data_IF_461214319453
#
_entry.id   IF_461214319453
#
_cell.length_a   1.000
_cell.length_b   1.000
_cell.length_c   1.000
_cell.angle_alpha   90.00
_cell.angle_beta   90.00
_cell.angle_gamma   90.00
#
_symmetry.space_group_name_H-M   'P 1'
#
loop_
_entity.id
_entity.type
_entity.pdbx_description
1 polymer ?
#
# COMPACT_ATOMS: atom_id res chain seq x y z
N UNK A 1 -3.23 10.93 -4.36
CA UNK A 1 -3.81 11.64 -3.30
C UNK A 1 -2.79 12.27 -2.24
N UNK A 2 -3.18 13.53 -2.18
CA UNK A 2 -1.87 14.27 -1.09
C UNK A 2 -2.68 15.22 -0.19
N UNK A 3 -2.77 15.21 1.01
CA UNK A 3 -3.25 15.98 1.90
C UNK A 3 -2.12 16.34 2.93
N UNK A 4 -1.81 17.28 3.36
CA UNK A 4 -0.57 17.63 3.96
C UNK A 4 0.68 17.31 4.13
N UNK A 5 1.18 16.23 4.93
CA UNK A 5 2.43 15.41 4.78
C UNK A 5 1.65 13.87 4.18
N UNK A 6 0.53 14.07 4.25
CA UNK A 6 0.01 12.40 4.07
C UNK A 6 -0.12 11.99 2.51
N UNK A 7 0.40 11.06 2.23
CA UNK A 7 0.46 10.60 0.35
C UNK A 7 -0.32 8.93 0.39
N UNK A 8 -1.46 8.87 -0.04
CA UNK A 8 -2.00 7.97 -0.55
C UNK A 8 -1.86 7.71 -2.09
N UNK A 9 -1.31 6.38 -2.40
CA UNK A 9 -1.37 5.43 -3.55
C UNK A 9 -2.58 4.40 -4.02
N UNK A 10 -2.87 4.38 -4.91
CA UNK A 10 -3.87 3.47 -4.82
C UNK A 10 -3.60 2.65 -6.76
N UNK A 11 -3.47 1.59 -6.42
CA UNK A 11 -3.10 0.67 -7.56
C UNK A 11 -4.42 -0.55 -7.88
N UNK A 12 -4.65 -0.26 -8.78
CA UNK A 12 -5.76 -1.28 -9.28
C UNK A 12 -5.00 -2.46 -9.89
N UNK A 13 -5.07 -3.84 -9.18
CA UNK A 13 -4.42 -5.21 -9.87
C UNK A 13 -5.23 -5.83 -10.39
N UNK A 14 -4.88 -6.02 -11.93
CA UNK A 14 -5.65 -7.23 -12.93
C UNK A 14 -5.42 -8.60 -12.30
N UNK A 15 -6.11 -9.77 -12.36
CA UNK A 15 -6.76 -10.46 -12.32
C UNK A 15 -5.35 -11.40 -12.24
N UNK A 16 -4.64 -11.20 -13.52
CA UNK A 16 -3.31 -12.01 -14.03
C UNK A 16 -2.17 -11.67 -12.98
N UNK A 17 -2.22 -10.58 -12.35
CA UNK A 17 -0.87 -9.74 -11.83
C UNK A 17 -1.31 -10.34 -10.49
N UNK A 18 -2.10 -10.71 -9.67
CA UNK A 18 -1.79 -11.07 -8.07
C UNK A 18 -0.87 -11.83 -7.67
N UNK A 19 -0.24 -12.35 -8.46
CA UNK A 19 0.92 -13.66 -8.09
C UNK A 19 2.13 -12.32 -8.57
N UNK A 20 2.31 -11.43 -8.58
CA UNK A 20 3.65 -10.34 -8.97
C UNK A 20 2.81 -9.07 -8.73
N UNK A 21 2.13 -8.38 -7.41
CA UNK A 21 1.66 -7.28 -6.88
C UNK A 21 3.17 -6.80 -6.11
N UNK A 22 3.30 -8.09 -5.12
CA UNK A 22 4.55 -7.33 -4.04
C UNK A 22 5.50 -7.06 -4.85
N UNK A 23 6.51 -7.47 -5.72
CA UNK A 23 7.66 -7.15 -6.16
C UNK A 23 7.33 -6.11 -6.77
N UNK A 24 6.33 -5.27 -7.31
CA UNK A 24 5.94 -4.33 -8.17
C UNK A 24 5.59 -3.36 -7.02
N UNK A 25 4.78 -3.25 -6.34
CA UNK A 25 4.55 -2.14 -5.50
C UNK A 25 5.75 -2.29 -4.22
N UNK A 26 6.87 -3.46 -4.11
CA UNK A 26 7.74 -2.82 -3.36
C UNK A 26 8.74 -1.81 -4.07
N UNK A 27 9.02 -2.40 -5.41
CA UNK A 27 9.65 -1.49 -5.98
C UNK A 27 9.41 0.11 -6.35
N UNK A 28 7.71 0.12 -6.51
CA UNK A 28 7.36 0.91 -6.72
C UNK A 28 7.75 2.28 -5.43
N UNK A 29 7.57 1.66 -4.23
CA UNK A 29 8.13 1.90 -2.69
C UNK A 29 9.65 2.74 -2.47
N UNK A 30 10.22 1.63 -3.19
CA UNK A 30 11.72 1.98 -2.64
C UNK A 30 12.22 2.70 -3.76
N UNK A 31 11.72 3.19 -5.38
CA UNK A 31 11.70 4.07 -6.16
C UNK A 31 11.17 5.42 -5.27
N UNK A 32 9.84 5.55 -4.56
CA UNK A 32 9.38 6.71 -3.87
C UNK A 32 10.16 7.49 -2.83
N UNK A 33 10.77 6.28 -1.97
CA UNK A 33 12.18 6.63 -1.13
C UNK A 33 13.18 6.82 -1.43
N UNK A 34 14.09 6.68 -2.67
CA UNK A 34 14.77 7.05 -3.06
C UNK A 34 14.82 8.92 -3.52
N UNK A 35 13.04 9.14 -4.05
CA UNK A 35 13.06 10.29 -4.53
C UNK A 35 12.95 11.48 -3.39
N UNK A 36 11.98 11.02 -2.74
CA UNK A 36 11.37 11.84 -1.93
C UNK A 36 13.00 11.87 -0.59
N UNK A 37 13.68 11.21 -0.47
CA UNK A 37 15.22 11.25 0.24
C UNK A 37 15.86 12.60 -0.62
N UNK A 38 16.10 12.30 -2.17
CA UNK A 38 16.84 13.15 -2.81
C UNK A 38 16.23 15.00 -2.18
N UNK A 39 15.42 14.84 -2.23
CA UNK A 39 14.29 15.99 -1.74
C UNK A 39 14.55 16.44 -0.34
N UNK A 40 15.25 15.61 0.29
CA UNK A 40 15.46 15.92 1.74
C UNK A 40 14.11 15.66 2.91
N UNK A 41 13.42 14.77 2.61
CA UNK A 41 12.13 14.12 2.95
C UNK A 41 12.13 12.41 3.07
N UNK A 42 11.56 12.52 4.17
CA UNK A 42 11.96 10.85 5.09
C UNK A 42 9.93 10.32 4.48
N UNK A 43 10.27 9.21 4.07
CA UNK A 43 9.01 8.43 3.96
C UNK A 43 9.12 7.58 5.23
N UNK A 44 8.22 7.29 5.92
CA UNK A 44 8.16 6.97 7.32
C UNK A 44 7.63 5.96 7.27
N UNK A 45 8.64 4.81 7.06
CA UNK A 45 8.24 3.22 7.55
C UNK A 45 7.27 3.13 8.18
N UNK A 46 7.07 3.47 9.43
CA UNK A 46 6.66 2.67 10.59
C UNK A 46 4.99 3.36 10.78
N UNK A 47 5.29 4.52 9.74
CA UNK A 47 3.71 5.31 9.55
C UNK A 47 2.88 4.84 7.90
N UNK A 48 3.69 3.77 7.79
CA UNK A 48 3.60 3.16 6.46
C UNK A 48 2.32 2.27 6.01
N UNK A 49 1.13 2.31 6.12
CA UNK A 49 -0.07 1.53 5.43
C UNK A 49 -0.39 0.98 4.35
N UNK A 50 -0.79 -0.26 4.18
CA UNK A 50 -1.11 -0.98 3.24
C UNK A 50 -2.77 -1.70 3.65
N UNK A 51 -3.29 -1.28 2.55
CA UNK A 51 -5.20 -1.43 2.40
C UNK A 51 -5.19 -2.26 1.42
N UNK A 52 -5.81 -3.43 0.93
CA UNK A 52 -5.75 -4.40 -0.05
C UNK A 52 -7.44 -4.79 -0.04
N UNK A 53 -8.17 -3.64 -1.42
CA UNK A 53 -9.42 -4.11 -1.65
C UNK A 53 -9.73 -5.35 -2.13
N UNK A 54 -10.49 -6.58 -1.98
CA UNK A 54 -10.85 -7.53 -3.03
C UNK A 54 -12.71 -7.32 -2.84
N UNK A 55 -12.97 -7.86 -4.21
CA UNK A 55 -14.34 -8.36 -3.92
C UNK A 55 -14.85 -9.66 -2.96
N UNK A 56 -15.87 -9.70 -2.39
CA UNK A 56 -16.15 -10.99 -1.56
C UNK A 56 -16.42 -11.82 -2.48
N UNK A 57 -17.14 -11.24 -4.23
CA UNK A 57 -17.26 -12.31 -4.71
C UNK A 57 -16.02 -13.44 -5.43
N UNK A 58 -15.01 -13.26 -5.13
CA UNK A 58 -13.75 -13.64 -5.50
C UNK A 58 -13.32 -14.25 -4.46
N UNK A 59 -12.42 -15.73 -5.10
CA UNK A 59 -11.91 -16.24 -4.03
C UNK A 59 -10.41 -15.86 -4.67
N UNK A 60 -10.44 -14.66 -3.46
CA UNK A 60 -8.95 -14.00 -3.25
C UNK A 60 -8.40 -15.14 -2.51
N UNK A 61 -6.45 -15.02 -2.76
CA UNK A 61 -5.99 -15.89 -1.98
C UNK A 61 -5.39 -14.90 -0.72
N UNK A 62 -5.22 -15.61 0.25
CA UNK A 62 -4.57 -14.07 1.38
C UNK A 62 -3.63 -13.31 0.66
N UNK A 63 -3.57 -12.03 1.26
CA UNK A 63 -2.89 -10.88 0.55
C UNK A 63 -1.49 -10.87 0.96
N UNK A 64 -0.45 -11.29 0.55
CA UNK A 64 1.00 -11.71 0.43
C UNK A 64 1.41 -10.61 1.29
N UNK A 65 2.68 -10.89 1.93
CA UNK A 65 3.58 -9.83 3.18
C UNK A 65 4.19 -8.99 2.20
N UNK A 66 3.90 -7.74 2.52
CA UNK A 66 4.57 -6.47 1.54
C UNK A 66 5.63 -6.22 2.63
N UNK A 67 6.70 -5.98 1.60
CA UNK A 67 8.25 -5.34 2.80
C UNK A 67 7.69 -3.87 2.39
N UNK A 68 7.78 -2.70 3.12
CA UNK A 68 8.51 -1.64 2.64
C UNK A 68 10.12 -0.95 3.40
N UNK A 69 10.95 -0.77 2.07
CA UNK A 69 12.20 -0.80 2.86
C UNK A 69 13.08 -1.74 3.52
N UNK A 70 13.03 -1.94 5.00
CA UNK A 70 13.17 -3.07 5.16
C UNK A 70 12.36 -3.31 6.73
N UNK A 71 11.13 -3.04 6.66
CA UNK A 71 10.24 -3.47 7.70
C UNK A 71 9.01 -4.03 6.77
N UNK A 72 8.50 -5.18 7.20
CA UNK A 72 7.60 -5.95 6.84
C UNK A 72 6.39 -4.83 7.06
N UNK A 73 5.39 -4.41 6.01
CA UNK A 73 3.94 -3.84 6.25
C UNK A 73 3.36 -4.93 7.06
N UNK A 74 2.27 -5.04 8.25
CA UNK A 74 1.43 -5.92 8.60
C UNK A 74 0.18 -5.49 7.77
N UNK A 75 -0.56 -6.84 7.30
CA UNK A 75 -1.59 -6.83 6.75
C UNK A 75 -3.24 -6.15 7.81
N UNK A 76 -3.84 -5.52 8.02
CA UNK A 76 -4.94 -5.45 8.85
C UNK A 76 -5.86 -5.65 8.36
N UNK A 77 -7.18 -6.30 8.59
CA UNK A 77 -7.85 -6.58 8.27
C UNK A 77 -9.13 -4.87 8.32
N UNK A 78 -8.94 -4.26 9.46
CA UNK A 78 -9.28 -3.15 9.85
C UNK A 78 -8.03 -1.40 9.49
N UNK A 79 -8.36 -0.85 8.73
CA UNK A 79 -7.35 0.26 8.61
C UNK A 79 -7.71 1.41 9.52
N UNK A 80 -6.98 2.60 10.06
CA UNK A 80 -7.21 3.54 10.52
C UNK A 80 -8.21 4.60 9.88
N UNK A 81 -8.56 4.99 10.35
CA UNK A 81 -10.00 6.22 9.28
C UNK A 81 -9.06 7.33 9.10
N UNK A 82 -8.73 7.27 7.86
CA UNK A 82 -7.90 8.58 7.51
C UNK A 82 -8.65 9.65 6.90
N UNK A 83 -9.58 9.49 7.39
CA UNK A 83 -10.94 10.87 6.61
C UNK A 83 -11.40 10.19 5.84
N UNK A 84 -11.33 8.86 5.29
CA UNK A 84 -12.12 8.39 4.04
C UNK A 84 -13.28 7.31 4.19
N UNK A 85 -14.35 8.17 4.05
CA UNK A 85 -15.32 7.16 3.49
C UNK A 85 -15.67 5.91 3.45
N UNK A 86 -15.56 4.96 3.55
CA UNK A 86 -15.66 4.00 3.16
C UNK A 86 -17.32 3.32 2.93
N UNK A 87 -18.08 3.43 1.89
CA UNK A 87 -19.05 2.88 1.55
C UNK A 87 -19.38 1.54 1.59
N UNK A 88 -19.93 1.00 2.77
CA UNK A 88 -20.06 -0.73 2.91
C UNK A 88 -21.17 -1.26 2.20
N UNK A 89 -20.97 -1.90 0.79
CA UNK A 89 -21.67 -2.37 0.16
C UNK A 89 -22.00 -4.19 0.20
#
# INVERSE_FOLDING_TARGET
MAYGDDTQLYQGVPNEWRGCVNPRLELCLRDMKSCTTLYRLVLNDSKTEVIYFSSKFIKTPPFPKITVGNSEVETLRVAKNFGVIFFLH
#
